data_IF_599936306879
#
_entry.id   IF_599936306879
#
_cell.length_a   1.000
_cell.length_b   1.000
_cell.length_c   1.000
_cell.angle_alpha   90.00
_cell.angle_beta   90.00
_cell.angle_gamma   90.00
#
_symmetry.space_group_name_H-M   'P 1'
#
loop_
_entity.id
_entity.type
_entity.pdbx_description
1 polymer ?
#
# COMPACT_ATOMS: atom_id res chain seq x y z
N UNK A 1 -5.43 24.02 -78.11
CA UNK A 1 -3.84 24.22 -76.93
C UNK A 1 -4.55 23.89 -75.74
N UNK A 2 -4.46 22.53 -75.15
CA UNK A 2 -4.45 22.30 -73.76
C UNK A 2 -4.22 22.95 -72.78
N UNK A 3 -4.47 22.95 -71.68
CA UNK A 3 -3.01 23.39 -70.19
C UNK A 3 -2.90 22.20 -69.69
N UNK A 4 -1.89 21.34 -69.76
CA UNK A 4 -1.46 20.72 -68.59
C UNK A 4 -1.55 21.23 -67.32
N UNK A 5 -2.65 19.99 -66.77
CA UNK A 5 -3.17 20.61 -65.29
C UNK A 5 -1.59 19.71 -64.47
N UNK A 6 -0.87 20.42 -63.94
CA UNK A 6 0.17 19.89 -62.31
C UNK A 6 -0.69 19.46 -61.72
N UNK A 7 -0.94 17.92 -61.35
CA UNK A 7 -0.99 17.12 -60.31
C UNK A 7 0.14 17.39 -59.22
N UNK A 8 -0.09 17.75 -57.84
CA UNK A 8 0.86 17.72 -56.88
C UNK A 8 1.18 15.91 -56.12
N UNK A 9 2.60 15.76 -56.97
CA UNK A 9 2.83 14.48 -56.13
C UNK A 9 2.62 14.19 -54.59
N UNK A 10 1.71 13.54 -54.64
CA UNK A 10 1.41 13.35 -52.62
C UNK A 10 1.67 12.56 -52.12
N UNK A 11 3.46 13.33 -51.40
CA UNK A 11 4.13 12.32 -51.01
C UNK A 11 3.56 11.15 -49.59
N UNK A 12 3.65 9.97 -49.77
CA UNK A 12 3.15 9.10 -48.99
C UNK A 12 4.22 9.25 -47.95
N UNK A 13 4.12 9.82 -46.44
CA UNK A 13 4.93 9.87 -45.76
C UNK A 13 4.40 7.92 -45.17
N UNK A 14 5.67 7.37 -45.66
CA UNK A 14 5.50 5.83 -45.47
C UNK A 14 4.94 5.57 -44.29
N UNK A 15 4.03 4.68 -44.08
CA UNK A 15 3.34 4.37 -42.98
C UNK A 15 4.57 3.37 -42.15
N UNK A 16 5.39 2.52 -42.51
CA UNK A 16 6.46 2.20 -41.64
C UNK A 16 7.13 2.84 -41.12
N UNK A 17 7.37 4.05 -41.69
CA UNK A 17 8.11 5.34 -40.06
C UNK A 17 7.41 5.99 -39.25
N UNK A 18 6.16 5.38 -39.32
CA UNK A 18 4.91 5.99 -38.29
C UNK A 18 5.14 5.16 -37.27
N UNK A 19 4.84 4.00 -38.09
CA UNK A 19 5.03 2.85 -37.20
C UNK A 19 6.21 2.48 -36.47
N UNK A 20 7.59 2.28 -36.53
CA UNK A 20 8.53 2.89 -35.97
C UNK A 20 8.82 3.53 -34.76
N UNK A 21 7.99 4.59 -35.13
CA UNK A 21 8.03 5.96 -34.30
C UNK A 21 6.88 5.86 -33.27
N UNK A 22 6.35 5.32 -33.50
CA UNK A 22 4.96 4.52 -32.33
C UNK A 22 5.72 3.61 -31.38
N UNK A 23 5.90 2.61 -31.79
CA UNK A 23 6.76 1.33 -31.63
C UNK A 23 8.17 1.80 -30.22
N UNK A 24 8.88 2.71 -30.83
CA UNK A 24 9.70 3.11 -30.34
C UNK A 24 9.54 4.54 -29.04
N UNK A 25 8.42 5.09 -29.20
CA UNK A 25 8.20 5.70 -27.97
C UNK A 25 7.85 4.94 -27.07
N UNK A 26 6.75 3.75 -27.57
CA UNK A 26 6.17 2.71 -26.65
C UNK A 26 6.81 2.33 -25.91
N UNK A 27 7.64 1.81 -26.38
CA UNK A 27 9.39 0.69 -25.87
C UNK A 27 9.81 1.96 -24.34
N UNK A 28 10.03 3.04 -24.77
CA UNK A 28 11.15 3.91 -23.90
C UNK A 28 10.22 4.16 -22.96
N UNK A 29 8.33 4.61 -23.17
CA UNK A 29 7.64 5.10 -22.04
C UNK A 29 7.75 3.39 -21.42
N UNK A 30 7.10 2.27 -21.77
CA UNK A 30 7.09 0.83 -20.85
C UNK A 30 8.86 0.80 -20.01
N UNK A 31 10.15 1.26 -20.95
CA UNK A 31 11.37 0.81 -19.82
C UNK A 31 10.77 1.72 -19.01
N UNK A 32 11.06 3.16 -18.95
CA UNK A 32 10.75 4.25 -17.94
C UNK A 32 9.69 4.02 -16.85
N UNK A 33 8.55 3.32 -16.80
CA UNK A 33 7.56 2.96 -16.44
C UNK A 33 8.21 1.86 -15.10
N UNK A 34 8.89 0.73 -15.71
CA UNK A 34 9.26 -0.26 -15.10
C UNK A 34 10.43 0.34 -14.42
N UNK A 35 11.28 0.82 -14.86
CA UNK A 35 12.66 1.35 -14.19
C UNK A 35 12.00 1.77 -12.86
N UNK A 36 11.40 2.91 -12.73
CA UNK A 36 10.88 3.95 -12.08
C UNK A 36 10.24 2.97 -10.90
N UNK A 37 9.27 2.30 -11.24
CA UNK A 37 8.69 1.01 -10.80
C UNK A 37 9.31 0.56 -9.48
N UNK A 38 10.28 -0.25 -10.34
CA UNK A 38 11.21 -1.27 -9.53
C UNK A 38 12.47 -0.53 -8.09
N UNK A 39 12.74 0.24 -9.26
CA UNK A 39 13.94 1.39 -8.01
C UNK A 39 12.81 1.72 -6.99
N UNK A 40 11.79 2.50 -7.31
CA UNK A 40 11.06 3.15 -5.86
C UNK A 40 10.09 1.70 -5.27
N UNK A 41 10.46 0.83 -5.51
CA UNK A 41 9.50 -0.18 -4.67
C UNK A 41 10.10 -0.24 -3.29
N UNK A 42 10.99 -0.85 -3.23
CA UNK A 42 12.03 -1.09 -1.83
C UNK A 42 12.35 0.10 -1.25
N UNK A 43 11.73 1.56 -1.34
CA UNK A 43 11.57 2.63 -0.35
C UNK A 43 10.66 2.55 -0.08
N UNK A 44 9.46 2.26 -0.50
CA UNK A 44 7.82 1.75 -0.02
C UNK A 44 7.95 0.47 0.55
N UNK A 45 8.16 -0.55 0.21
CA UNK A 45 7.83 -1.28 1.38
C UNK A 45 8.63 -0.85 2.46
N UNK A 46 9.91 -0.25 2.61
CA UNK A 46 11.02 0.03 3.90
C UNK A 46 9.50 1.16 4.80
N UNK A 47 9.59 2.05 4.19
CA UNK A 47 8.52 3.01 5.15
C UNK A 47 7.14 2.67 5.10
N UNK A 48 6.73 1.70 4.87
CA UNK A 48 5.17 0.66 5.32
C UNK A 48 5.54 -0.27 5.99
N UNK A 49 6.80 -0.82 6.00
CA UNK A 49 7.27 -1.39 7.43
C UNK A 49 7.30 -0.73 8.89
N UNK A 50 8.06 0.46 8.76
CA UNK A 50 8.47 1.46 9.62
C UNK A 50 7.16 2.12 10.07
N UNK A 51 5.98 2.35 8.90
CA UNK A 51 5.20 2.85 9.99
C UNK A 51 3.91 2.27 10.45
N UNK A 52 4.32 1.29 9.77
CA UNK A 52 3.13 -0.18 10.18
C UNK A 52 3.82 -0.76 12.21
N UNK A 53 5.41 -0.63 11.98
CA UNK A 53 5.85 -0.95 13.72
C UNK A 53 5.04 0.26 14.39
N UNK A 54 5.53 1.10 13.61
CA UNK A 54 5.51 2.55 14.82
C UNK A 54 3.73 2.80 15.42
N UNK A 55 3.08 2.25 14.35
CA UNK A 55 1.57 1.97 14.30
C UNK A 55 1.24 1.02 15.84
N UNK A 56 1.69 -0.44 15.36
CA UNK A 56 1.77 -1.23 16.49
C UNK A 56 1.66 -0.91 17.94
N UNK A 57 3.15 -0.13 18.27
CA UNK A 57 3.20 0.45 19.20
C UNK A 57 2.54 1.91 20.05
N UNK A 58 1.77 2.45 19.29
CA UNK A 58 0.82 3.09 18.97
C UNK A 58 -0.80 3.01 19.50
N UNK A 59 -1.26 1.22 19.04
CA UNK A 59 -2.14 1.02 19.26
C UNK A 59 -2.14 -0.15 20.74
N UNK A 60 -1.04 -0.44 20.97
CA UNK A 60 -0.63 -1.37 21.97
C UNK A 60 0.36 -0.75 22.95
N UNK A 61 -0.35 0.39 23.76
CA UNK A 61 0.54 1.06 24.64
C UNK A 61 0.88 0.21 25.84
N UNK A 62 2.23 0.03 25.76
CA UNK A 62 3.11 -0.48 26.96
C UNK A 62 3.53 -1.54 26.47
N UNK A 63 3.53 -1.88 25.36
CA UNK A 63 4.28 -3.05 24.39
C UNK A 63 5.82 -2.75 24.12
N UNK A 64 6.74 -3.31 24.33
CA UNK A 64 7.96 -2.79 24.27
C UNK A 64 8.51 -3.88 22.99
N UNK A 65 8.13 -5.22 23.55
CA UNK A 65 8.67 -6.15 22.18
C UNK A 65 6.93 -6.78 21.48
N UNK A 66 7.42 -7.25 19.79
CA UNK A 66 6.15 -7.79 19.15
C UNK A 66 6.95 -8.71 19.02
N UNK A 67 5.56 -10.00 18.93
CA UNK A 67 5.61 -11.38 18.19
C UNK A 67 4.74 -11.40 17.04
N UNK A 68 4.82 -11.89 15.47
CA UNK A 68 4.05 -11.70 14.83
C UNK A 68 3.62 -13.15 14.32
N UNK A 69 2.02 -13.38 14.31
CA UNK A 69 1.71 -14.82 14.48
C UNK A 69 1.02 -14.75 12.86
N UNK A 70 0.88 -15.57 12.04
CA UNK A 70 0.39 -15.63 10.65
C UNK A 70 -0.80 -16.55 10.80
N UNK A 71 -2.06 -16.26 10.43
CA UNK A 71 -3.50 -16.89 10.66
C UNK A 71 -3.18 -17.88 8.95
N UNK A 72 -3.09 -19.19 9.24
CA UNK A 72 -3.34 -20.36 7.81
C UNK A 72 -4.20 -20.77 7.52
N UNK A 73 -6.07 -19.96 8.08
CA UNK A 73 -7.18 -20.83 8.63
C UNK A 73 -7.33 -22.17 9.58
N UNK A 74 -6.34 -22.69 9.79
CA UNK A 74 -6.39 -23.93 10.35
C UNK A 74 -5.63 -23.08 11.92
N UNK A 75 -4.78 -22.79 11.72
CA UNK A 75 -3.51 -22.82 13.29
C UNK A 75 -2.82 -21.22 12.75
N UNK A 76 -2.46 -20.88 13.93
CA UNK A 76 -1.64 -19.59 14.36
C UNK A 76 0.02 -20.59 14.00
N UNK A 77 0.82 -19.90 13.04
CA UNK A 77 2.46 -20.06 13.23
C UNK A 77 3.08 -18.67 13.04
N UNK A 78 3.95 -18.82 13.80
CA UNK A 78 4.91 -17.79 14.27
C UNK A 78 5.42 -17.14 12.49
N UNK A 79 5.14 -16.16 12.92
CA UNK A 79 5.77 -15.33 11.56
C UNK A 79 7.40 -14.70 11.62
N UNK A 80 7.89 -14.61 10.70
CA UNK A 80 8.99 -13.93 10.59
C UNK A 80 9.13 -12.44 10.54
N UNK A 81 9.26 -11.51 11.71
CA UNK A 81 9.00 -10.35 12.00
C UNK A 81 9.27 -9.63 10.42
N UNK A 82 10.62 -10.04 9.98
CA UNK A 82 10.82 -9.12 8.30
C UNK A 82 10.15 -9.64 7.50
N UNK A 83 9.38 -10.31 7.24
CA UNK A 83 8.52 -10.96 5.66
C UNK A 83 7.46 -10.15 6.06
N UNK A 84 7.28 -8.93 5.50
CA UNK A 84 6.07 -8.08 5.52
C UNK A 84 4.90 -8.23 4.24
N UNK A 85 5.54 -9.88 3.67
CA UNK A 85 4.51 -10.07 2.32
C UNK A 85 3.35 -11.22 3.29
N UNK A 86 3.02 -11.71 3.89
CA UNK A 86 2.64 -12.13 4.86
C UNK A 86 0.98 -11.74 4.82
N UNK A 87 -0.30 -12.18 4.59
CA UNK A 87 -1.40 -12.07 4.71
C UNK A 87 -2.04 -12.41 5.66
N UNK A 88 -2.68 -12.07 6.77
CA UNK A 88 -3.60 -11.96 7.95
C UNK A 88 -2.18 -12.56 9.21
N UNK A 89 -1.53 -11.41 9.12
CA UNK A 89 -0.64 -11.52 10.66
C UNK A 89 -1.33 -11.09 11.34
N UNK A 90 -1.54 -11.43 12.69
CA UNK A 90 -1.52 -10.59 13.91
C UNK A 90 0.03 -10.34 14.87
N UNK A 91 -0.71 -9.14 15.34
CA UNK A 91 0.34 -8.54 15.74
C UNK A 91 0.68 -8.63 17.44
N UNK A 92 1.32 -9.49 18.16
CA UNK A 92 1.31 -9.90 19.60
C UNK A 92 2.04 -8.77 20.52
N UNK A 93 1.61 -7.82 21.29
CA UNK A 93 2.60 -7.02 21.67
C UNK A 93 2.55 -7.87 23.31
N UNK A 94 3.90 -7.06 23.74
CA UNK A 94 4.70 -8.28 24.73
C UNK A 94 5.74 -6.90 25.90
N UNK A 95 5.04 -6.83 27.01
CA UNK A 95 5.59 -5.94 27.78
C UNK A 95 7.13 -6.28 28.56
N UNK A 96 8.08 -5.43 29.33
CA UNK A 96 9.47 -5.66 29.61
C UNK A 96 9.90 -7.44 30.34
N UNK A 97 8.66 -7.64 30.84
CA UNK A 97 8.52 -8.99 32.00
C UNK A 97 8.05 -9.83 30.89
N UNK A 98 7.66 -9.91 29.28
CA UNK A 98 6.91 -11.02 28.39
C UNK A 98 5.38 -11.08 28.74
N UNK A 99 5.36 -10.33 29.28
CA UNK A 99 3.68 -10.46 29.13
C UNK A 99 2.63 -9.65 28.08
N UNK A 100 2.01 -10.58 28.06
CA UNK A 100 0.92 -10.30 27.09
C UNK A 100 0.37 -9.13 26.80
N UNK A 101 0.68 -8.00 26.51
CA UNK A 101 -0.03 -6.33 26.65
C UNK A 101 -1.43 -6.20 25.67
N UNK A 102 -1.76 -7.12 24.45
CA UNK A 102 -2.44 -7.13 23.43
C UNK A 102 -2.18 -7.44 22.09
N UNK A 103 -2.91 -6.95 21.41
CA UNK A 103 -3.04 -7.92 20.34
C UNK A 103 -3.73 -6.92 19.52
N UNK A 104 -2.50 -6.40 18.10
CA UNK A 104 -3.03 -5.87 17.40
C UNK A 104 -3.29 -6.03 15.69
N UNK A 105 -4.35 -5.81 15.42
CA UNK A 105 -4.86 -6.72 13.76
C UNK A 105 -5.39 -5.72 13.08
N UNK A 106 -4.87 -5.83 11.79
CA UNK A 106 -4.77 -5.06 10.47
C UNK A 106 -6.57 -5.31 9.94
N UNK A 107 -7.03 -4.44 9.47
CA UNK A 107 -8.35 -4.83 8.58
C UNK A 107 -8.55 -3.64 7.65
N UNK A 108 -9.27 -4.19 6.61
CA UNK A 108 -9.92 -3.30 5.38
C UNK A 108 -11.12 -2.84 5.19
N UNK A 109 -12.10 -1.66 5.29
CA UNK A 109 -13.01 -1.61 4.93
C UNK A 109 -12.88 -0.53 3.82
N UNK A 110 -14.54 -1.20 3.29
CA UNK A 110 -14.28 0.13 1.85
C UNK A 110 -14.76 1.43 1.94
N UNK A 111 -13.98 2.25 2.04
CA UNK A 111 -14.50 3.70 2.10
C UNK A 111 -15.48 4.29 0.86
N UNK A 112 -15.48 5.43 0.81
CA UNK A 112 -16.23 6.42 -0.09
C UNK A 112 -15.46 6.27 -1.54
N UNK A 113 -14.19 6.61 -1.62
CA UNK A 113 -13.57 6.54 -2.53
C UNK A 113 -12.44 4.98 -2.85
N UNK A 114 -11.86 4.72 -1.51
CA UNK A 114 -10.91 3.82 -2.09
C UNK A 114 -11.04 2.91 -0.65
N UNK A 115 -10.46 1.96 -0.76
CA UNK A 115 -9.97 0.83 0.75
C UNK A 115 -9.55 1.73 1.68
N UNK A 116 -10.29 1.37 2.89
CA UNK A 116 -9.23 2.09 4.37
C UNK A 116 -8.53 1.34 4.85
N UNK A 117 -7.48 1.22 5.27
CA UNK A 117 -6.70 0.28 5.84
C UNK A 117 -6.61 0.75 7.50
N UNK A 118 -6.64 -0.09 8.35
CA UNK A 118 -6.87 -0.01 9.73
C UNK A 118 -6.35 -0.60 11.03
N UNK A 119 -5.37 -0.12 11.42
CA UNK A 119 -4.73 -1.13 12.65
C UNK A 119 -5.76 -1.03 14.15
N UNK A 120 -5.90 -2.00 14.72
CA UNK A 120 -6.78 -1.43 15.81
C UNK A 120 -6.10 -2.80 16.83
N UNK A 121 -5.79 -2.21 18.25
CA UNK A 121 -5.39 -3.16 19.59
C UNK A 121 -6.24 -3.39 20.44
N UNK A 122 -6.73 -4.96 20.50
CA UNK A 122 -7.44 -5.20 21.37
C UNK A 122 -6.67 -5.84 22.76
N UNK A 123 -7.46 -5.58 23.75
CA UNK A 123 -7.40 -6.78 25.28
C UNK A 123 -8.13 -7.38 25.35
N UNK A 124 -7.21 -8.73 25.01
CA UNK A 124 -8.14 -10.43 25.48
C UNK A 124 -8.81 -10.06 26.56
N UNK A 125 -7.67 -9.54 27.72
CA UNK A 125 -8.13 -9.69 29.49
C UNK A 125 -9.48 -9.11 29.85
N UNK A 126 -9.41 -7.72 28.91
CA UNK A 126 -10.37 -6.88 29.35
C UNK A 126 -11.40 -6.82 28.20
N UNK A 127 -11.24 -7.55 26.86
CA UNK A 127 -12.75 -7.65 26.24
C UNK A 127 -12.60 -6.31 25.37
N UNK A 128 -11.60 -5.71 24.95
CA UNK A 128 -12.17 -4.16 24.96
C UNK A 128 -10.90 -4.01 23.86
N UNK A 129 -11.16 -2.93 23.28
CA UNK A 129 -10.36 -1.99 21.94
C UNK A 129 -9.69 -1.42 22.77
N UNK A 130 -8.39 -1.37 22.85
CA UNK A 130 -7.38 -0.08 23.44
C UNK A 130 -6.55 0.50 22.80
N UNK A 131 -6.39 1.15 21.47
CA UNK A 131 -6.13 1.33 20.75
C UNK A 131 -6.31 1.42 18.75
N UNK A 132 -6.18 2.36 17.90
CA UNK A 132 -6.88 2.73 16.89
C UNK A 132 -6.12 3.44 16.13
N UNK A 133 -5.88 3.06 14.80
CA UNK A 133 -4.85 4.01 14.19
C UNK A 133 -5.31 3.78 12.35
N UNK A 134 -4.90 4.58 11.49
CA UNK A 134 -5.50 4.25 10.39
C UNK A 134 -3.98 4.35 9.18
N UNK A 135 -3.65 2.75 9.02
CA UNK A 135 -2.64 2.62 8.23
C UNK A 135 -2.17 3.64 6.69
N UNK A 136 -3.95 3.83 6.48
CA UNK A 136 -3.38 3.94 4.92
C UNK A 136 -4.91 4.27 4.61
N UNK A 137 -5.14 5.36 4.16
CA UNK A 137 -6.66 6.32 3.11
C UNK A 137 -6.54 7.15 2.19
N UNK A 138 -6.85 7.07 1.79
CA UNK A 138 -7.35 8.05 0.48
C UNK A 138 -8.64 8.72 -0.17
N UNK A 139 -9.03 8.96 1.20
CA UNK A 139 -10.13 9.66 1.61
C UNK A 139 -10.15 10.97 1.08
N UNK A 140 -10.98 12.08 0.63
CA UNK A 140 -10.54 13.86 0.60
C UNK A 140 -10.29 13.84 1.85
N UNK A 141 -9.35 15.06 1.65
CA UNK A 141 -8.78 15.92 2.88
C UNK A 141 -10.28 17.09 3.21
N UNK A 142 -9.93 16.66 4.32
CA UNK A 142 -11.12 17.60 5.23
C UNK A 142 -12.66 17.03 5.38
N UNK A 143 -13.10 16.04 4.65
CA UNK A 143 -13.92 15.21 4.90
C UNK A 143 -14.10 13.79 5.22
N UNK A 144 -13.70 12.61 5.03
CA UNK A 144 -13.38 11.86 5.53
C UNK A 144 -12.06 11.38 5.72
N UNK A 145 -10.80 12.42 6.26
CA UNK A 145 -9.41 11.82 6.51
C UNK A 145 -9.94 12.27 8.01
N UNK A 146 -10.75 12.63 8.70
CA UNK A 146 -10.79 12.55 9.81
C UNK A 146 -10.94 12.22 10.99
N UNK A 147 -11.18 10.40 10.75
CA UNK A 147 -11.02 9.31 11.21
C UNK A 147 -9.22 8.87 12.08
N UNK A 148 -8.23 9.84 10.91
CA UNK A 148 -7.16 9.65 11.30
C UNK A 148 -6.41 11.14 12.52
N UNK A 149 -7.48 12.12 12.39
CA UNK A 149 -6.62 12.87 13.10
C UNK A 149 -7.84 13.79 14.02
N UNK A 150 -9.06 13.17 14.40
CA UNK A 150 -9.88 13.49 15.36
C UNK A 150 -10.02 12.50 16.50
N UNK A 151 -9.72 12.92 17.52
CA UNK A 151 -10.15 12.00 18.87
C UNK A 151 -11.54 11.65 19.04
N UNK A 152 -12.40 12.61 18.94
CA UNK A 152 -13.60 12.40 19.03
C UNK A 152 -14.58 11.16 17.67
N UNK A 153 -13.81 10.71 16.71
CA UNK A 153 -14.54 9.89 16.34
C UNK A 153 -13.93 8.69 16.34
#
# INVERSE_FOLDING_TARGET
MTVDTIQPEKKEVGSFKMFQAMVGIGIICALAIVVTYQTTLPVITKNKAEALEKAIYKVLPGAQTRKNFQWDGQKFSEADPSDHSLKDVIYTGLDANGAMVGIAIEAKGQGFQDAIQVLYGFDPEKQAIIGFYVLDSRETPGLGDKIASDAAF
#
